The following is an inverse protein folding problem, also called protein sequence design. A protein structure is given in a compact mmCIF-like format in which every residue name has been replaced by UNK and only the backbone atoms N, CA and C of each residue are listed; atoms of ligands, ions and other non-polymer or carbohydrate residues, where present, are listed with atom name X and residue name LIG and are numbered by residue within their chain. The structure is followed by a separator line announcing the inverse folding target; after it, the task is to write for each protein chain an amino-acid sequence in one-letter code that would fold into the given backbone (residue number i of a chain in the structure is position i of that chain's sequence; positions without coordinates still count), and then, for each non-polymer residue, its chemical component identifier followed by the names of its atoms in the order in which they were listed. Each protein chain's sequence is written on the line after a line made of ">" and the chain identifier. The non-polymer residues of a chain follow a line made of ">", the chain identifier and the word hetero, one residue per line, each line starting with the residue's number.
data_IF_863320534745
#
_entry.id   IF_863320534745
#
_cell.length_a   1.000
_cell.length_b   1.000
_cell.length_c   1.000
_cell.angle_alpha   90.00
_cell.angle_beta   90.00
_cell.angle_gamma   90.00
#
_symmetry.space_group_name_H-M   'P 1'
#
loop_
_entity.id
_entity.type
_entity.pdbx_description
1 polymer ?
#
# COMPACT_ATOMS: atom_id res chain seq x y z
N UNK A 1 -7.87 -24.30 -11.84
CA UNK A 1 -6.82 -23.92 -10.83
C UNK A 1 -6.86 -22.56 -10.26
N UNK A 2 -7.25 -22.27 -8.99
CA UNK A 2 -6.44 -21.12 -8.43
C UNK A 2 -5.87 -20.23 -9.19
N UNK A 3 -4.08 -21.10 -8.48
CA UNK A 3 -3.18 -20.08 -8.71
C UNK A 3 -2.74 -19.72 -10.48
N UNK A 4 -3.43 -20.41 -11.46
CA UNK A 4 -3.38 -19.87 -12.86
C UNK A 4 -4.18 -18.99 -12.75
N UNK A 5 -5.63 -18.88 -12.43
CA UNK A 5 -6.01 -17.68 -12.26
C UNK A 5 -5.57 -15.97 -11.86
N UNK A 6 -4.97 -16.24 -10.65
CA UNK A 6 -4.24 -15.07 -10.13
C UNK A 6 -2.87 -14.79 -10.94
N UNK A 7 -2.03 -15.58 -11.71
CA UNK A 7 -0.95 -15.11 -12.56
C UNK A 7 -1.61 -14.98 -13.85
N UNK A 8 -2.71 -15.41 -14.51
CA UNK A 8 -2.95 -14.33 -15.38
C UNK A 8 -4.03 -12.64 -14.89
N UNK A 9 -4.00 -12.31 -14.12
CA UNK A 9 -4.73 -11.56 -13.50
C UNK A 9 -3.76 -10.57 -13.08
N UNK A 10 -2.40 -11.18 -12.30
CA UNK A 10 -1.30 -10.44 -11.90
C UNK A 10 -0.84 -9.35 -13.31
N UNK A 11 -1.14 -9.89 -14.53
CA UNK A 11 -0.77 -9.58 -15.65
C UNK A 11 -1.61 -8.34 -16.06
N UNK A 12 -3.07 -8.20 -15.55
CA UNK A 12 -3.95 -6.95 -15.80
C UNK A 12 -3.28 -6.28 -14.69
N UNK A 13 -2.25 -5.10 -15.19
CA UNK A 13 -1.60 -3.82 -14.43
C UNK A 13 -2.43 -2.28 -14.27
N UNK A 14 -2.70 -2.28 -13.77
CA UNK A 14 -2.04 -1.91 -12.25
C UNK A 14 -3.00 -3.11 -11.18
N UNK A 15 -2.34 -3.77 -9.92
CA UNK A 15 -2.81 -4.24 -8.69
C UNK A 15 -1.58 -3.64 -7.80
N UNK A 16 -2.90 -3.82 -5.93
CA UNK A 16 -2.32 -3.73 -5.42
C UNK A 16 -1.95 -5.10 -4.49
N UNK A 17 -1.10 -4.95 -3.80
CA UNK A 17 -0.89 -6.29 -2.84
C UNK A 17 -0.96 -6.15 -1.18
N UNK A 18 -1.90 -6.44 -0.43
CA UNK A 18 -1.59 -6.24 0.76
C UNK A 18 -1.51 -7.36 1.84
N UNK A 19 -0.56 -7.30 2.39
CA UNK A 19 -0.24 -8.52 3.50
C UNK A 19 0.13 -8.47 4.78
N UNK A 20 -0.13 -9.08 5.52
CA UNK A 20 -0.35 -8.82 7.27
C UNK A 20 0.36 -10.43 7.59
N UNK A 21 0.97 -10.04 8.87
CA UNK A 21 1.01 -11.29 10.05
C UNK A 21 0.09 -12.36 10.42
N UNK A 22 -0.13 -13.29 10.49
CA UNK A 22 -1.04 -14.19 11.16
C UNK A 22 -1.19 -15.22 12.29
N UNK A 23 -1.23 -14.85 13.18
CA UNK A 23 -0.47 -15.75 14.40
C UNK A 23 -1.66 -17.02 14.83
N UNK A 24 -1.74 -18.19 14.58
CA UNK A 24 -2.53 -19.11 15.10
C UNK A 24 -2.34 -19.97 16.29
N UNK A 25 -2.75 -19.53 17.53
CA UNK A 25 -2.75 -20.15 18.85
C UNK A 25 -3.20 -21.51 18.80
N UNK A 26 -2.64 -22.67 18.13
CA UNK A 26 -3.74 -24.12 18.17
C UNK A 26 -3.39 -24.84 19.82
N UNK A 27 -4.44 -24.10 20.85
CA UNK A 27 -4.83 -24.92 22.23
C UNK A 27 -5.09 -25.98 21.88
N UNK A 28 -4.31 -26.90 22.92
CA UNK A 28 -4.75 -28.57 23.38
C UNK A 28 -5.94 -28.15 24.30
N UNK A 29 -7.10 -28.84 24.31
CA UNK A 29 -7.83 -29.44 24.96
C UNK A 29 -7.04 -29.72 26.82
N UNK A 30 -6.44 -30.82 26.66
CA UNK A 30 -5.29 -30.97 27.95
C UNK A 30 -4.12 -31.12 27.24
N UNK A 31 -3.36 -30.31 28.42
CA UNK A 31 -1.76 -29.94 28.30
C UNK A 31 -1.24 -31.33 29.61
N UNK A 32 -0.52 -31.58 28.13
CA UNK A 32 0.49 -32.93 29.20
C UNK A 32 2.19 -32.46 28.99
N UNK A 33 2.96 -33.30 30.00
CA UNK A 33 4.21 -32.68 29.92
C UNK A 33 4.99 -32.80 28.44
N UNK A 34 4.32 -33.37 27.31
CA UNK A 34 4.55 -33.87 25.71
C UNK A 34 3.73 -32.82 24.86
N UNK A 35 2.87 -32.64 25.66
CA UNK A 35 1.58 -32.08 24.70
C UNK A 35 1.38 -30.59 25.12
N UNK A 36 2.26 -29.77 24.56
CA UNK A 36 1.76 -28.79 24.57
C UNK A 36 1.10 -27.41 23.91
N UNK A 37 0.64 -26.19 24.04
CA UNK A 37 0.05 -25.54 23.04
C UNK A 37 1.48 -24.92 22.44
N UNK A 38 0.40 -25.20 20.55
CA UNK A 38 1.71 -24.25 19.56
C UNK A 38 1.15 -23.28 19.17
N UNK A 39 1.83 -22.45 18.56
CA UNK A 39 2.00 -21.15 17.89
C UNK A 39 2.26 -21.40 16.49
N UNK A 40 1.16 -21.07 15.65
CA UNK A 40 1.68 -21.44 14.25
C UNK A 40 1.59 -19.89 13.49
N UNK A 41 2.68 -19.17 13.45
CA UNK A 41 2.83 -18.22 13.02
C UNK A 41 2.86 -18.35 11.06
N UNK A 42 2.74 -17.60 10.54
CA UNK A 42 2.36 -17.20 8.97
C UNK A 42 1.73 -15.86 8.82
N UNK A 43 2.34 -15.47 7.28
CA UNK A 43 2.12 -14.14 6.81
C UNK A 43 0.97 -15.09 5.61
N UNK A 44 -0.05 -13.82 4.93
CA UNK A 44 -1.05 -14.01 4.36
C UNK A 44 -0.89 -12.58 3.08
N UNK A 45 -1.34 -12.89 2.20
CA UNK A 45 -0.99 -12.02 1.55
C UNK A 45 -2.70 -12.19 0.48
N UNK A 46 -3.19 -10.75 0.18
CA UNK A 46 -3.89 -10.46 -0.53
C UNK A 46 -3.84 -9.97 -1.86
N UNK A 47 -3.78 -10.23 -3.52
CA UNK A 47 -3.53 -9.30 -4.55
C UNK A 47 -5.13 -8.79 -4.61
N UNK A 48 -5.10 -7.31 -4.95
CA UNK A 48 -6.84 -6.47 -5.34
C UNK A 48 -5.95 -5.93 -6.15
N UNK A 49 -7.29 -5.97 -7.59
CA UNK A 49 -7.16 -5.32 -8.71
C UNK A 49 -8.83 -4.30 -8.93
N UNK A 50 -8.80 -3.38 -9.10
CA UNK A 50 -9.56 -2.73 -9.14
C UNK A 50 -10.10 -2.04 -10.58
N UNK A 51 -10.62 -1.39 -10.68
CA UNK A 51 -11.09 -0.94 -12.13
C UNK A 51 -10.29 0.26 -12.51
N UNK A 52 -9.66 1.51 -11.70
CA UNK A 52 -8.69 2.36 -11.92
C UNK A 52 -8.13 2.50 -11.17
N UNK A 53 -7.20 1.88 -10.83
CA UNK A 53 -5.64 2.86 -9.89
C UNK A 53 -5.40 3.78 -10.36
N UNK A 54 -6.34 4.34 -11.49
CA UNK A 54 -5.44 5.40 -12.32
C UNK A 54 -4.25 4.88 -13.37
N UNK A 55 -3.75 6.02 -13.63
CA UNK A 55 -2.73 6.07 -15.13
C UNK A 55 -1.48 6.62 -14.09
N UNK A 56 -1.51 5.83 -12.87
CA UNK A 56 -0.06 6.19 -12.43
C UNK A 56 1.24 5.58 -13.14
N UNK A 57 1.29 5.53 -13.99
CA UNK A 57 2.54 6.06 -15.02
C UNK A 57 2.20 7.10 -15.20
N UNK A 58 1.79 8.05 -15.51
CA UNK A 58 1.90 9.93 -15.77
C UNK A 58 2.71 10.14 -14.10
N UNK A 59 1.68 9.38 -13.01
CA UNK A 59 2.75 9.92 -11.33
C UNK A 59 4.35 9.77 -11.87
N UNK A 60 4.52 8.70 -12.33
CA UNK A 60 5.83 8.23 -12.26
C UNK A 60 6.92 9.19 -13.66
N UNK A 61 6.42 9.52 -14.45
CA UNK A 61 6.67 10.33 -15.37
C UNK A 61 7.10 11.39 -15.41
N UNK A 62 6.10 11.98 -14.48
CA UNK A 62 5.95 13.48 -13.86
C UNK A 62 7.47 13.65 -13.01
N UNK A 63 7.21 12.94 -12.06
CA UNK A 63 8.03 12.53 -11.14
C UNK A 63 9.67 13.31 -11.32
N UNK A 64 10.07 12.67 -12.69
CA UNK A 64 11.29 12.78 -13.88
C UNK A 64 11.58 14.21 -14.29
N UNK A 65 9.91 14.72 -14.03
CA UNK A 65 10.49 16.44 -14.62
C UNK A 65 10.64 17.64 -14.26
N UNK A 66 10.26 17.07 -12.81
CA UNK A 66 9.87 17.81 -11.77
C UNK A 66 10.96 18.63 -11.79
N UNK A 67 10.70 20.33 -11.86
CA UNK A 67 11.45 21.12 -11.68
C UNK A 67 11.88 21.92 -9.85
N UNK A 68 12.62 22.63 -9.62
CA UNK A 68 12.24 23.37 -8.78
C UNK A 68 11.28 24.52 -8.00
N UNK A 69 10.71 24.92 -9.15
CA UNK A 69 9.36 25.94 -9.71
C UNK A 69 8.14 25.23 -9.34
N UNK A 70 8.29 23.79 -9.29
CA UNK A 70 7.07 23.02 -9.20
C UNK A 70 6.66 22.73 -7.87
N UNK A 71 7.44 22.98 -6.97
CA UNK A 71 7.92 22.82 -5.12
C UNK A 71 6.92 24.50 -4.82
N UNK A 72 6.46 25.36 -5.72
CA UNK A 72 6.29 26.33 -5.28
C UNK A 72 4.50 26.18 -5.60
N UNK A 73 3.85 26.85 -4.58
CA UNK A 73 2.62 26.92 -5.29
C UNK A 73 2.28 28.08 -6.06
N UNK A 74 1.94 27.37 -7.53
CA UNK A 74 1.16 28.77 -7.75
C UNK A 74 0.06 29.99 -7.64
N UNK A 75 -0.15 31.02 -7.93
CA UNK A 75 -0.98 31.85 -7.80
C UNK A 75 -2.34 31.30 -7.53
N UNK A 76 -2.87 30.40 -8.48
CA UNK A 76 -4.12 29.71 -8.55
C UNK A 76 -4.07 28.57 -7.62
N UNK A 77 -3.05 27.76 -7.11
CA UNK A 77 -3.28 26.88 -6.32
C UNK A 77 -2.48 27.66 -4.85
N UNK A 78 -1.94 28.52 -4.66
CA UNK A 78 -2.41 29.36 -3.22
C UNK A 78 -3.37 30.53 -2.63
N UNK A 79 -4.11 30.43 -4.01
CA UNK A 79 -6.36 31.11 -3.97
C UNK A 79 -6.76 29.73 -3.25
N UNK A 80 -6.46 28.28 -4.13
CA UNK A 80 -7.28 27.43 -3.85
C UNK A 80 -6.66 26.58 -2.20
N UNK A 81 -5.43 26.84 -1.94
CA UNK A 81 -5.38 26.45 -0.32
C UNK A 81 -5.63 27.25 0.55
N UNK A 82 -5.32 28.35 0.41
CA UNK A 82 -6.27 29.49 1.23
C UNK A 82 -7.85 29.46 1.27
N UNK A 83 -8.52 29.13 0.38
CA UNK A 83 -10.21 28.46 0.35
C UNK A 83 -10.45 27.62 1.42
N UNK A 84 -9.38 26.57 0.80
CA UNK A 84 -9.66 24.95 1.74
C UNK A 84 -9.30 25.23 2.90
N UNK A 85 -8.27 26.15 3.12
CA UNK A 85 -7.68 25.82 4.48
C UNK A 85 -9.17 26.80 5.12
N UNK A 86 -9.08 28.03 4.84
CA UNK A 86 -10.41 28.68 5.50
C UNK A 86 -11.39 27.99 5.52
N UNK A 87 -12.01 27.30 5.19
CA UNK A 87 -12.71 25.80 4.84
C UNK A 87 -13.05 25.25 6.40
N UNK A 88 -11.61 24.77 6.30
CA UNK A 88 -10.95 23.59 7.65
C UNK A 88 -11.06 24.82 9.05
N UNK A 89 -10.89 25.53 8.43
CA UNK A 89 -10.68 26.53 9.75
C UNK A 89 -12.12 26.50 10.60
N UNK A 90 -13.25 26.86 9.60
CA UNK A 90 -14.45 27.03 10.21
C UNK A 90 -15.22 25.93 10.48
N UNK A 91 -14.59 24.65 10.12
CA UNK A 91 -15.03 23.25 10.11
C UNK A 91 -14.62 23.15 11.58
N UNK A 92 -13.41 23.06 12.01
CA UNK A 92 -13.09 23.04 13.32
C UNK A 92 -13.72 23.66 14.47
N UNK A 93 -14.06 25.12 14.15
CA UNK A 93 -14.64 26.46 15.28
C UNK A 93 -16.19 25.67 15.11
N UNK A 94 -16.82 24.94 13.85
CA UNK A 94 -17.99 24.23 14.07
C UNK A 94 -18.17 23.44 15.11
N UNK A 95 -17.17 22.62 15.41
CA UNK A 95 -17.33 21.80 17.09
C UNK A 95 -16.89 22.39 18.48
N UNK A 96 -17.09 24.06 18.38
CA UNK A 96 -17.06 24.27 19.34
C UNK A 96 -18.43 25.47 19.26
N UNK A 97 -19.40 25.42 20.27
CA UNK A 97 -20.62 26.27 20.06
C UNK A 97 -20.73 27.60 20.28
N UNK A 98 -21.01 28.07 19.41
CA UNK A 98 -20.71 29.77 18.87
C UNK A 98 -21.01 30.03 17.56
N UNK A 99 -20.74 28.98 16.78
CA UNK A 99 -20.08 29.17 15.40
C UNK A 99 -20.90 28.67 14.29
N UNK A 100 -22.16 28.20 14.70
CA UNK A 100 -23.24 27.50 14.12
C UNK A 100 -23.74 29.08 12.72
N UNK A 101 -23.10 30.24 12.76
CA UNK A 101 -23.57 30.79 12.09
C UNK A 101 -22.81 30.98 10.72
N UNK A 102 -22.05 30.77 10.56
CA UNK A 102 -20.70 30.48 9.56
C UNK A 102 -20.48 29.44 8.68
N UNK A 103 -21.72 28.97 8.27
CA UNK A 103 -22.38 28.23 7.09
C UNK A 103 -21.55 28.25 5.85
N UNK A 104 -19.95 27.11 5.78
CA UNK A 104 -19.93 27.03 4.31
C UNK A 104 -20.45 26.36 3.76
N UNK A 105 -20.91 25.82 2.87
CA UNK A 105 -21.26 25.33 1.57
C UNK A 105 -20.21 24.62 2.09
N UNK A 106 -21.15 23.09 1.73
CA UNK A 106 -20.20 21.50 1.68
C UNK A 106 -19.73 21.55 0.62
N UNK A 107 -17.79 21.63 0.53
CA UNK A 107 -17.40 20.98 -0.79
C UNK A 107 -17.75 20.04 -1.20
N UNK A 108 -18.20 20.05 -2.42
CA UNK A 108 -18.61 19.14 -3.56
C UNK A 108 -17.39 17.96 -3.29
N UNK A 109 -17.31 17.02 -2.61
CA UNK A 109 -16.26 15.81 -2.53
C UNK A 109 -15.97 15.47 -4.16
N UNK A 110 -15.01 15.37 -4.48
CA UNK A 110 -15.05 14.53 -5.66
C UNK A 110 -14.63 13.16 -5.26
N UNK A 111 -15.55 12.31 -4.90
CA UNK A 111 -15.87 11.26 -4.78
C UNK A 111 -15.34 10.53 -6.31
N UNK A 112 -14.77 9.61 -5.87
CA UNK A 112 -14.26 8.36 -7.06
C UNK A 112 -15.49 7.74 -7.87
N UNK A 113 -15.89 7.61 -8.37
CA UNK A 113 -16.59 6.39 -9.10
C UNK A 113 -16.27 5.19 -8.50
N UNK A 114 -17.71 4.96 -8.05
CA UNK A 114 -17.70 3.12 -7.28
C UNK A 114 -17.55 2.20 -8.39
N UNK A 115 -16.28 1.50 -8.07
CA UNK A 115 -15.77 0.57 -8.75
C UNK A 115 -15.57 -0.73 -8.22
N UNK A 116 -16.10 -1.78 -9.05
CA UNK A 116 -15.86 -3.22 -7.99
C UNK A 116 -14.44 -3.46 -8.35
N UNK A 117 -14.00 -4.03 -7.51
CA UNK A 117 -12.93 -4.79 -6.44
C UNK A 117 -13.04 -6.04 -6.48
N UNK A 118 -11.89 -6.85 -7.33
CA UNK A 118 -11.66 -7.81 -7.31
C UNK A 118 -10.59 -8.65 -6.22
N UNK A 119 -10.38 -9.84 -5.62
CA UNK A 119 -9.94 -10.20 -4.38
C UNK A 119 -9.62 -11.22 -4.98
N UNK A 120 -7.77 -11.77 -4.96
CA UNK A 120 -7.72 -12.81 -5.07
C UNK A 120 -6.55 -13.05 -3.93
N UNK A 121 -7.24 -14.21 -3.05
CA UNK A 121 -6.24 -14.26 -1.88
C UNK A 121 -4.81 -15.45 -1.98
N UNK A 122 -3.55 -15.03 -2.04
CA UNK A 122 -2.60 -15.69 -2.41
C UNK A 122 -2.29 -16.89 -0.75
N UNK A 123 -1.64 -17.97 -1.37
CA UNK A 123 -1.35 -18.80 -0.06
C UNK A 123 -1.00 -18.47 0.70
N UNK A 124 -0.77 -19.22 2.03
CA UNK A 124 0.20 -19.02 3.47
C UNK A 124 1.14 -18.98 3.15
N UNK A 125 1.99 -17.80 3.97
CA UNK A 125 3.56 -18.08 3.99
C UNK A 125 4.34 -18.35 4.83
N UNK A 126 5.04 -19.20 5.09
CA UNK A 126 5.74 -19.51 6.74
C UNK A 126 7.07 -18.39 6.54
N UNK A 127 7.07 -17.38 6.97
CA UNK A 127 7.50 -15.93 6.89
C UNK A 127 7.30 -15.52 7.74
N UNK A 128 8.80 -14.72 8.72
CA UNK A 128 8.30 -14.01 10.11
C UNK A 128 8.04 -12.22 9.19
N UNK A 129 7.66 -11.84 9.04
CA UNK A 129 7.37 -10.12 9.13
C UNK A 129 8.12 -9.10 9.99
N UNK A 130 8.49 -9.86 11.12
CA UNK A 130 8.72 -8.98 12.05
C UNK A 130 10.03 -8.21 12.11
N UNK A 131 10.90 -8.85 10.64
CA UNK A 131 12.30 -8.20 10.33
C UNK A 131 12.29 -8.00 9.32
N UNK A 132 13.19 -7.50 8.64
CA UNK A 132 13.68 -6.53 7.44
C UNK A 132 13.60 -7.69 6.21
N UNK A 133 14.78 -8.62 6.43
CA UNK A 133 15.23 -9.88 5.74
C UNK A 133 13.45 -10.68 5.27
N UNK A 134 12.68 -10.58 6.27
CA UNK A 134 11.77 -11.36 6.09
C UNK A 134 10.41 -10.80 5.25
N UNK A 135 10.45 -9.56 5.56
CA UNK A 135 9.67 -8.19 4.40
C UNK A 135 10.26 -8.41 2.95
N UNK A 136 11.72 -8.78 3.03
CA UNK A 136 11.85 -9.01 1.58
C UNK A 136 11.50 -10.67 1.11
N UNK A 137 11.59 -11.21 2.09
CA UNK A 137 11.57 -12.94 1.26
C UNK A 137 9.59 -12.68 1.23
N UNK A 138 8.90 -12.36 1.78
CA UNK A 138 7.27 -12.14 1.69
C UNK A 138 7.50 -11.62 -0.08
N UNK A 139 7.94 -10.08 -0.08
CA UNK A 139 7.86 -9.73 -1.85
C UNK A 139 8.31 -10.58 -2.63
N UNK A 140 9.49 -11.32 -2.79
CA UNK A 140 10.08 -12.35 -3.27
C UNK A 140 9.39 -13.55 -3.41
N UNK A 141 8.50 -13.93 -2.45
CA UNK A 141 8.18 -14.83 -2.68
C UNK A 141 6.43 -15.21 -3.27
N UNK A 142 5.36 -13.64 -3.14
CA UNK A 142 4.73 -13.42 -3.81
C UNK A 142 4.73 -13.11 -5.13
N UNK A 143 5.88 -12.46 -5.61
CA UNK A 143 5.88 -11.85 -6.58
C UNK A 143 6.52 -13.32 -8.20
N UNK A 144 7.44 -14.06 -7.53
CA UNK A 144 8.22 -14.92 -8.18
C UNK A 144 7.05 -15.92 -8.00
N UNK A 145 6.69 -16.63 -6.76
CA UNK A 145 6.00 -17.60 -6.89
C UNK A 145 4.60 -17.32 -7.04
N UNK A 146 4.07 -17.29 -6.08
CA UNK A 146 2.80 -16.60 -6.28
C UNK A 146 2.13 -15.91 -7.32
N UNK A 147 2.71 -14.96 -8.01
CA UNK A 147 2.41 -14.23 -9.16
C UNK A 147 3.36 -14.49 -10.75
N UNK A 148 4.32 -15.47 -10.59
CA UNK A 148 4.92 -15.77 -11.83
C UNK A 148 5.43 -14.91 -12.52
N UNK A 149 5.89 -13.56 -11.97
CA UNK A 149 6.43 -12.28 -12.86
C UNK A 149 7.41 -12.47 -12.27
N UNK A 150 8.25 -12.37 -13.75
CA UNK A 150 9.66 -12.42 -14.36
C UNK A 150 10.11 -10.40 -14.26
N UNK A 151 11.53 -10.82 -13.59
CA UNK A 151 12.74 -9.51 -13.39
C UNK A 151 11.83 -8.55 -14.78
N UNK A 152 11.92 -8.67 -16.12
CA UNK A 152 11.20 -7.83 -17.35
C UNK A 152 10.07 -7.24 -16.85
N UNK A 153 9.12 -7.48 -16.60
CA UNK A 153 7.92 -7.12 -16.32
C UNK A 153 8.19 -5.28 -15.59
N UNK A 154 9.28 -5.83 -13.99
CA UNK A 154 9.10 -4.52 -13.87
C UNK A 154 9.74 -3.09 -14.69
N UNK A 155 10.96 -3.48 -15.40
CA UNK A 155 11.80 -2.75 -16.44
C UNK A 155 11.15 -2.49 -17.62
N UNK A 156 9.50 -3.23 -17.93
CA UNK A 156 8.42 -2.32 -18.89
C UNK A 156 7.65 -1.24 -18.55
N UNK A 157 7.90 -0.69 -16.57
CA UNK A 157 7.56 0.37 -16.22
C UNK A 157 6.50 0.23 -15.21
N UNK A 158 5.69 -1.01 -14.97
CA UNK A 158 4.51 -1.52 -14.32
C UNK A 158 5.00 -1.43 -12.99
N UNK A 159 3.68 -1.25 -12.27
CA UNK A 159 3.73 -0.45 -10.98
C UNK A 159 2.64 -1.73 -9.95
N UNK A 160 3.38 -1.85 -8.82
CA UNK A 160 2.81 -2.82 -7.91
C UNK A 160 2.69 -1.71 -6.38
N UNK A 161 1.29 -1.31 -6.15
CA UNK A 161 1.61 -1.12 -4.89
C UNK A 161 0.84 -2.44 -4.08
N UNK A 162 2.25 -1.53 -2.69
CA UNK A 162 2.24 -2.59 -1.57
C UNK A 162 1.93 -1.95 -0.17
N UNK A 163 0.80 -2.43 0.43
CA UNK A 163 0.42 -1.92 1.31
C UNK A 163 0.15 -3.33 2.54
N UNK A 164 0.31 -2.57 3.79
CA UNK A 164 0.21 -3.18 5.01
C UNK A 164 -0.24 -2.33 6.08
N UNK A 165 0.37 -3.00 7.71
CA UNK A 165 0.56 -1.65 8.40
C UNK A 165 1.47 -0.98 8.34
N UNK A 166 1.56 0.40 9.78
CA UNK A 166 2.40 1.11 9.73
C UNK A 166 3.63 0.33 10.25
N UNK A 167 4.19 -0.49 10.87
CA UNK A 167 5.27 -1.35 10.53
C UNK A 167 5.97 -2.34 9.66
N UNK A 168 4.76 -2.25 8.65
CA UNK A 168 5.56 -3.43 7.65
C UNK A 168 5.93 -2.02 6.50
N UNK A 169 5.11 -0.97 6.14
CA UNK A 169 5.27 0.15 5.53
C UNK A 169 7.05 0.88 5.40
N UNK A 170 7.04 0.71 7.08
CA UNK A 170 8.36 1.39 7.78
C UNK A 170 9.80 0.03 7.01
N UNK A 171 9.07 -1.58 6.80
CA UNK A 171 10.66 -1.90 6.73
C UNK A 171 10.70 -1.85 5.74
N UNK A 172 9.65 -1.89 4.51
CA UNK A 172 9.91 -1.56 3.15
C UNK A 172 10.73 -0.64 2.72
N UNK A 173 10.15 0.64 3.44
CA UNK A 173 11.28 1.99 3.04
C UNK A 173 12.48 1.68 3.63
N UNK A 174 12.94 0.84 4.98
CA UNK A 174 14.12 0.58 5.09
C UNK A 174 15.14 -0.65 4.04
N UNK A 175 14.00 -1.22 3.66
CA UNK A 175 14.56 -1.96 2.57
C UNK A 175 15.02 -1.10 1.30
N UNK A 176 14.38 0.11 1.02
CA UNK A 176 14.24 0.23 -0.29
C UNK A 176 15.69 1.36 0.11
N UNK A 177 16.13 1.72 1.25
CA UNK A 177 17.23 2.53 1.46
C UNK A 177 18.09 1.86 1.06
N UNK A 178 18.55 0.76 1.65
CA UNK A 178 19.22 0.08 1.69
C UNK A 178 19.97 -0.46 -0.04
N UNK A 179 18.96 -0.80 -0.26
CA UNK A 179 19.52 -0.85 -1.57
C UNK A 179 19.73 0.46 -2.71
N UNK A 180 19.24 1.55 -2.20
CA UNK A 180 19.58 2.61 -3.37
C UNK A 180 20.92 3.15 -2.89
N UNK A 181 21.73 2.99 -1.49
CA UNK A 181 23.25 2.78 -0.62
C UNK A 181 23.95 2.19 -1.28
N UNK A 182 22.97 0.52 -1.88
CA UNK A 182 24.02 -0.48 -2.60
C UNK A 182 24.19 -0.28 -4.21
N UNK A 183 23.26 1.07 -4.86
CA UNK A 183 23.22 1.20 -5.56
C UNK A 183 24.21 2.40 -5.94
N UNK A 184 24.20 3.57 -5.24
CA UNK A 184 24.97 4.95 -5.02
C UNK A 184 26.89 4.34 -5.40
N UNK A 185 27.11 5.38 -6.57
CA UNK A 185 28.48 4.89 -6.08
C UNK A 185 29.23 6.32 -5.52
N UNK A 186 29.03 6.23 -4.77
CA UNK A 186 29.71 7.14 -3.22
C UNK A 186 29.48 6.49 -2.14
N UNK A 187 29.82 5.33 -2.25
CA UNK A 187 29.98 4.10 -1.36
C UNK A 187 31.44 3.41 -2.00
#
# INVERSE_FOLDING_TARGET
>A
DAQKVVKEAAKQDPFLIVYDNINFAKRKYDQRVSNFDDFENGTTATMIIGKSLGSIHQIRDSYLKLRSDDFFLTAAETAHFARVTQVHIIQELWKKDGYTCCSAPSVALNLLEEGITRTHPLPIMKIDEATLEGNRMVIETVIEEALGLEAEWFTAGKMVVVAGDLATVKRLRSLKEQRGDELSPYH
#
